data_IF_680714838770
#
_entry.id   IF_680714838770
#
_cell.length_a   1.000
_cell.length_b   1.000
_cell.length_c   1.000
_cell.angle_alpha   90.00
_cell.angle_beta   90.00
_cell.angle_gamma   90.00
#
_symmetry.space_group_name_H-M   'P 1'
#
loop_
_entity.id
_entity.type
_entity.pdbx_description
1 polymer ?
#
# COMPACT_ATOMS: atom_id res chain seq x y z
N UNK A 1 2.31 5.54 -13.43
CA UNK A 1 2.82 4.94 -12.27
C UNK A 1 4.58 4.80 -11.75
N UNK A 2 4.70 4.94 -10.85
CA UNK A 2 6.35 5.45 -10.68
C UNK A 2 7.27 4.11 -10.27
N UNK A 3 8.20 3.86 -10.22
CA UNK A 3 9.50 3.07 -10.04
C UNK A 3 9.34 2.09 -8.43
N UNK A 4 8.90 3.28 -7.53
CA UNK A 4 8.60 2.73 -6.37
C UNK A 4 7.19 1.95 -6.33
N UNK A 5 6.27 2.02 -6.81
CA UNK A 5 5.13 1.11 -7.00
C UNK A 5 5.01 -0.38 -7.66
N UNK A 6 6.52 -0.69 -7.58
CA UNK A 6 6.69 -2.08 -7.88
C UNK A 6 7.74 -2.83 -7.53
N UNK A 7 8.47 -2.15 -6.04
CA UNK A 7 8.82 -2.91 -4.79
C UNK A 7 8.58 -4.41 -4.68
N UNK A 8 7.30 -4.57 -4.79
CA UNK A 8 6.78 -5.74 -4.01
C UNK A 8 6.14 -6.58 -4.63
N UNK A 9 5.93 -7.68 -4.88
CA UNK A 9 4.47 -8.58 -5.77
C UNK A 9 3.79 -8.88 -4.83
N UNK A 10 2.59 -9.42 -5.41
CA UNK A 10 1.67 -9.89 -4.78
C UNK A 10 1.56 -10.69 -3.99
N UNK A 11 2.40 -11.84 -3.57
CA UNK A 11 2.39 -12.52 -2.64
C UNK A 11 2.93 -11.66 -1.32
N UNK A 12 4.03 -11.07 -1.78
CA UNK A 12 4.45 -10.13 -0.48
C UNK A 12 3.33 -9.06 0.14
N UNK A 13 2.37 -8.75 -0.76
CA UNK A 13 1.28 -8.06 0.03
C UNK A 13 -0.07 -8.75 0.41
N UNK A 14 -0.33 -9.49 0.02
CA UNK A 14 -1.31 -11.08 0.66
C UNK A 14 -0.54 -11.16 2.08
N UNK A 15 0.22 -11.52 1.86
CA UNK A 15 1.45 -11.79 3.23
C UNK A 15 1.18 -11.23 4.54
N UNK A 16 1.23 -10.04 3.97
CA UNK A 16 1.29 -8.56 4.95
C UNK A 16 0.14 -7.80 5.12
N UNK A 17 -1.23 -8.48 4.73
CA UNK A 17 -2.80 -7.77 4.43
C UNK A 17 -2.97 -7.92 5.86
N UNK A 18 -2.96 -9.26 6.59
CA UNK A 18 -3.35 -9.53 7.78
C UNK A 18 -2.87 -8.42 8.77
N UNK A 19 -3.74 -8.22 9.88
CA UNK A 19 -3.42 -7.16 11.07
C UNK A 19 -1.91 -7.64 11.53
N UNK A 20 -2.30 -8.82 11.65
CA UNK A 20 -0.68 -9.55 12.90
C UNK A 20 0.31 -9.34 11.85
N UNK A 21 0.58 -9.05 10.88
CA UNK A 21 1.70 -8.99 9.87
C UNK A 21 2.06 -7.31 10.19
N UNK A 22 1.20 -6.86 10.14
CA UNK A 22 1.01 -5.02 10.02
C UNK A 22 1.77 -4.77 11.21
N UNK A 23 1.20 -5.54 11.98
CA UNK A 23 1.67 -5.12 13.97
C UNK A 23 2.95 -5.24 13.57
N UNK A 24 3.47 -6.37 13.27
CA UNK A 24 4.74 -6.71 12.88
C UNK A 24 6.17 -5.53 12.47
N UNK A 25 5.74 -5.51 11.39
CA UNK A 25 5.92 -4.37 10.62
C UNK A 25 6.16 -2.74 11.31
N UNK A 26 4.97 -2.61 12.44
CA UNK A 26 5.09 -1.45 12.96
C UNK A 26 5.94 -1.50 14.50
N UNK A 27 6.14 -2.86 14.85
CA UNK A 27 7.15 -2.59 15.42
C UNK A 27 8.67 -2.65 15.33
N UNK A 28 9.33 -2.94 13.77
CA UNK A 28 10.29 -3.16 13.16
C UNK A 28 10.25 -1.50 12.88
N UNK A 29 9.17 -0.44 12.37
CA UNK A 29 9.68 0.60 12.52
C UNK A 29 9.74 1.22 13.51
N UNK A 30 9.52 0.88 14.86
CA UNK A 30 9.75 1.39 15.87
C UNK A 30 11.25 1.23 16.42
N UNK A 31 11.45 -0.11 16.32
CA UNK A 31 12.78 -0.54 16.25
C UNK A 31 14.01 0.03 15.78
N UNK A 32 13.72 0.51 14.09
CA UNK A 32 14.30 1.16 13.42
C UNK A 32 14.54 2.28 13.96
N UNK A 33 13.61 2.69 14.42
CA UNK A 33 13.32 4.53 14.76
C UNK A 33 14.22 4.20 15.73
N UNK A 34 14.08 3.85 17.31
CA UNK A 34 14.89 3.95 18.18
C UNK A 34 16.85 3.52 17.85
N UNK A 35 17.08 2.88 17.05
CA UNK A 35 18.60 2.30 16.18
C UNK A 35 19.02 4.03 16.01
N UNK A 36 18.11 4.52 15.16
CA UNK A 36 18.07 5.53 14.31
C UNK A 36 18.53 7.04 15.18
N UNK A 37 17.90 6.72 16.28
CA UNK A 37 17.41 7.84 17.87
C UNK A 37 18.79 7.61 18.20
N UNK A 38 19.78 6.37 18.44
CA UNK A 38 20.45 6.52 19.17
C UNK A 38 21.58 6.77 18.53
N UNK A 39 21.86 6.05 16.97
CA UNK A 39 23.30 6.64 16.56
C UNK A 39 23.29 7.95 16.13
N UNK A 40 22.19 8.61 16.02
CA UNK A 40 22.22 10.37 15.76
C UNK A 40 22.28 11.02 17.26
N UNK A 41 22.48 10.54 18.47
CA UNK A 41 22.89 10.77 19.69
C UNK A 41 24.22 10.62 19.63
N UNK A 42 24.85 9.50 19.42
CA UNK A 42 26.30 9.38 19.12
C UNK A 42 26.80 9.68 18.33
N UNK A 43 26.39 9.92 17.30
CA UNK A 43 26.98 11.09 16.09
C UNK A 43 27.51 12.51 16.74
N UNK A 44 26.42 13.05 17.51
CA UNK A 44 26.42 14.32 17.95
C UNK A 44 27.59 14.40 18.73
N UNK A 45 27.86 13.48 19.43
CA UNK A 45 28.35 13.26 20.91
C UNK A 45 29.76 13.34 19.98
N UNK A 46 30.15 12.65 19.27
CA UNK A 46 31.72 12.02 18.18
C UNK A 46 31.79 13.43 17.81
N UNK A 47 30.90 14.49 17.26
CA UNK A 47 31.41 15.35 16.77
C UNK A 47 31.58 16.65 18.05
N UNK A 48 31.48 16.51 19.25
CA UNK A 48 31.38 17.58 20.04
C UNK A 48 32.01 17.19 21.27
N UNK A 49 32.18 16.41 21.28
CA UNK A 49 33.92 15.82 22.20
C UNK A 49 35.31 16.49 21.15
N UNK A 50 35.89 17.43 22.09
CA UNK A 50 37.35 17.67 21.82
C UNK A 50 38.11 16.53 22.29
N UNK A 51 39.15 16.15 21.20
CA UNK A 51 39.92 15.05 21.58
C UNK A 51 39.50 13.91 20.61
N UNK A 52 38.34 13.93 20.20
CA UNK A 52 38.04 12.63 19.53
C UNK A 52 38.92 12.52 17.77
N UNK A 53 38.88 11.84 17.58
CA UNK A 53 39.63 11.56 16.14
C UNK A 53 38.97 12.05 14.98
N UNK A 54 38.89 13.02 13.90
CA UNK A 54 38.21 12.75 12.31
C UNK A 54 37.49 11.84 12.25
N UNK A 55 38.55 10.40 12.09
CA UNK A 55 38.15 9.29 11.95
C UNK A 55 37.11 8.53 12.40
N UNK A 56 36.89 9.12 14.00
CA UNK A 56 36.11 8.73 14.35
C UNK A 56 34.59 9.29 14.42
N UNK A 57 34.79 10.78 14.19
CA UNK A 57 33.11 11.44 13.50
C UNK A 57 32.61 10.81 12.65
N UNK A 58 33.71 11.12 11.21
CA UNK A 58 33.25 10.46 10.64
C UNK A 58 32.74 8.72 9.96
N UNK A 59 33.15 8.16 10.92
CA UNK A 59 32.43 6.63 11.37
C UNK A 59 30.97 6.80 11.61
N UNK A 60 31.20 7.73 12.54
CA UNK A 60 29.30 7.99 13.50
C UNK A 60 28.51 8.42 12.60
N UNK A 61 29.25 9.72 11.67
CA UNK A 61 28.09 10.26 10.64
C UNK A 61 27.59 9.30 9.62
N UNK A 62 28.81 8.42 9.31
CA UNK A 62 28.84 7.22 8.38
C UNK A 62 27.19 6.01 8.64
N UNK A 63 27.55 5.74 10.18
CA UNK A 63 26.29 4.95 10.95
C UNK A 63 24.75 5.83 10.74
N UNK A 64 25.02 7.21 11.22
CA UNK A 64 23.53 7.67 11.27
C UNK A 64 22.86 7.48 10.32
N UNK A 65 23.56 7.94 9.00
CA UNK A 65 23.12 8.10 7.84
C UNK A 65 22.81 6.69 7.16
N UNK A 66 23.17 5.28 7.96
CA UNK A 66 22.90 4.01 7.52
C UNK A 66 21.33 3.92 8.18
N UNK A 67 21.60 4.21 9.57
CA UNK A 67 20.48 3.86 10.33
C UNK A 67 19.18 4.63 9.70
N UNK A 68 19.65 5.94 9.34
CA UNK A 68 18.14 6.89 8.59
C UNK A 68 17.74 6.19 7.96
N UNK A 69 18.84 5.56 6.64
CA UNK A 69 18.19 4.69 6.11
C UNK A 69 17.53 3.66 5.91
N UNK A 70 17.97 3.00 6.97
CA UNK A 70 16.85 2.05 7.43
C UNK A 70 15.73 2.39 7.85
N UNK A 71 15.98 3.29 8.64
CA UNK A 71 14.21 3.67 9.12
C UNK A 71 13.55 4.20 8.03
N UNK A 72 13.95 4.76 7.16
CA UNK A 72 12.96 4.86 6.07
C UNK A 72 12.79 3.91 5.23
N UNK A 73 13.15 2.85 5.01
CA UNK A 73 12.99 1.46 4.45
C UNK A 73 12.08 0.77 5.01
N UNK A 74 11.84 0.18 6.50
CA UNK A 74 10.77 0.24 7.43
C UNK A 74 9.89 0.83 7.27
N UNK A 75 9.90 2.23 7.48
CA UNK A 75 9.03 3.02 7.10
C UNK A 75 7.82 2.88 5.93
N UNK A 76 8.85 2.94 4.86
CA UNK A 76 7.62 2.97 3.98
C UNK A 76 7.53 1.33 3.53
N UNK A 77 7.95 0.35 3.40
CA UNK A 77 7.41 -1.10 3.55
C UNK A 77 6.28 -1.20 4.32
N UNK A 78 6.44 -0.66 5.84
CA UNK A 78 4.95 -0.22 6.41
C UNK A 78 3.71 -0.03 5.91
N UNK A 79 4.42 1.86 5.20
CA UNK A 79 3.00 2.36 4.65
C UNK A 79 2.82 1.48 3.56
N UNK A 80 3.40 0.76 2.31
CA UNK A 80 2.49 0.03 1.49
C UNK A 80 1.97 -1.11 2.04
N UNK A 81 2.50 -1.73 3.19
CA UNK A 81 1.68 -2.68 3.28
C UNK A 81 -0.11 -2.31 4.01
N UNK A 82 0.01 -0.83 4.71
CA UNK A 82 -1.08 -0.37 5.07
C UNK A 82 -2.10 -0.23 4.12
N UNK A 83 -1.57 0.33 2.59
CA UNK A 83 -2.21 0.35 1.54
C UNK A 83 -3.83 -0.74 1.16
N UNK A 84 -3.06 -2.24 1.44
CA UNK A 84 -3.47 -3.56 0.60
C UNK A 84 -4.15 -4.25 1.49
N UNK A 85 -5.01 -4.32 2.28
CA UNK A 85 -5.32 -4.87 3.55
C UNK A 85 -6.38 -5.97 2.81
N UNK A 86 -7.52 -6.01 1.35
CA UNK A 86 -8.10 -6.84 1.21
C UNK A 86 -7.87 -7.72 0.00
N UNK A 87 -7.87 -9.16 0.29
CA UNK A 87 -7.72 -10.45 -0.64
C UNK A 87 -8.95 -10.53 -1.13
N UNK A 88 -9.22 -10.92 -2.47
CA UNK A 88 -10.29 -11.51 -3.49
C UNK A 88 -9.09 -12.21 -4.20
N UNK A 89 -9.54 -13.64 -4.24
CA UNK A 89 -9.38 -14.63 -5.34
C UNK A 89 -7.72 -14.96 -4.96
N UNK A 90 -7.00 -14.58 -4.10
CA UNK A 90 -5.56 -14.72 -3.64
C UNK A 90 -4.88 -13.59 -3.83
N UNK A 91 -5.59 -12.24 -4.50
CA UNK A 91 -5.39 -11.21 -4.88
C UNK A 91 -5.01 -10.15 -3.97
N UNK A 92 -4.42 -9.60 -4.00
CA UNK A 92 -4.55 -7.61 -3.12
C UNK A 92 -4.60 -6.74 -3.30
N UNK A 93 -5.92 -6.05 -2.98
CA UNK A 93 -6.55 -4.81 -3.11
C UNK A 93 -6.25 -3.91 -2.13
N UNK A 94 -6.48 -2.80 -2.56
CA UNK A 94 -7.30 -1.13 -2.13
C UNK A 94 -8.43 -0.96 -2.15
N UNK A 95 -9.33 -1.25 -1.46
CA UNK A 95 -10.96 -0.62 -1.99
C UNK A 95 -10.70 0.50 -0.93
N UNK A 96 -11.91 1.01 -1.56
CA UNK A 96 -12.03 2.84 -1.37
C UNK A 96 -13.65 2.80 -1.46
N UNK A 97 -14.15 2.79 0.00
CA UNK A 97 -15.52 2.59 -0.28
C UNK A 97 -16.46 4.56 0.42
N UNK A 98 -17.12 4.95 -0.16
CA UNK A 98 -17.66 6.28 -0.15
C UNK A 98 -19.28 5.89 -0.10
N UNK A 99 -20.07 6.51 1.20
CA UNK A 99 -20.91 5.88 1.40
C UNK A 99 -21.43 7.63 1.33
N UNK A 100 -22.95 7.55 0.92
CA UNK A 100 -23.58 8.78 0.19
C UNK A 100 -25.16 8.66 1.43
N UNK A 101 -25.02 10.20 1.93
CA UNK A 101 -26.52 9.73 2.61
C UNK A 101 -27.85 9.67 2.12
N UNK A 102 -28.05 9.69 0.97
CA UNK A 102 -29.26 8.60 0.51
C UNK A 102 -29.04 6.90 -0.11
N UNK A 103 -27.92 6.95 0.75
CA UNK A 103 -27.91 5.11 0.54
C UNK A 103 -27.17 4.73 -0.87
N UNK A 104 -26.51 5.67 -1.72
CA UNK A 104 -25.94 5.79 -2.66
C UNK A 104 -24.44 5.04 -2.40
N UNK A 105 -23.86 4.63 -3.06
CA UNK A 105 -22.50 4.09 -2.77
C UNK A 105 -21.49 3.77 -3.78
N UNK A 106 -20.06 4.51 -3.66
CA UNK A 106 -19.21 4.16 -4.73
C UNK A 106 -18.02 3.61 -4.16
N UNK A 107 -17.60 2.29 -4.44
CA UNK A 107 -16.66 1.47 -4.44
C UNK A 107 -15.26 1.81 -5.23
N UNK A 108 -14.26 2.04 -4.40
CA UNK A 108 -12.93 2.20 -5.97
C UNK A 108 -12.23 0.57 -5.19
N UNK A 109 -12.07 0.18 -6.58
CA UNK A 109 -10.96 -1.38 -6.30
C UNK A 109 -9.88 -1.44 -7.30
N UNK A 110 -8.61 -1.23 -6.60
CA UNK A 110 -7.33 -0.73 -7.23
C UNK A 110 -6.64 -2.47 -6.89
N UNK A 111 -6.13 -2.74 -7.67
CA UNK A 111 -5.13 -3.59 -7.39
C UNK A 111 -3.36 -3.60 -7.34
N UNK A 112 -3.19 -3.73 -6.32
CA UNK A 112 -1.60 -3.29 -5.72
C UNK A 112 -0.47 -3.62 -6.81
N UNK A 113 -0.60 -4.39 -7.59
CA UNK A 113 0.89 -4.88 -8.59
C UNK A 113 0.29 -4.48 -9.84
N UNK A 114 -1.53 -4.82 -10.06
CA UNK A 114 -1.69 -4.22 -11.73
C UNK A 114 -2.25 -2.51 -11.99
N UNK A 115 -1.71 -1.83 -12.79
CA UNK A 115 -2.13 -0.79 -13.05
C UNK A 115 -3.74 -1.04 -13.34
N UNK A 116 -4.53 -1.38 -13.66
CA UNK A 116 -5.93 -1.85 -14.02
C UNK A 116 -6.73 -1.28 -12.80
N UNK A 117 -8.01 -0.30 -12.66
CA UNK A 117 -8.58 0.08 -11.88
C UNK A 117 -10.01 -0.20 -12.10
N UNK A 118 -11.09 -0.22 -11.30
CA UNK A 118 -12.69 -0.21 -11.52
C UNK A 118 -13.32 0.63 -10.13
N UNK A 119 -14.19 0.89 -10.46
CA UNK A 119 -15.18 1.71 -9.89
C UNK A 119 -16.06 0.72 -9.51
N UNK A 120 -17.18 0.68 -8.74
CA UNK A 120 -18.33 0.17 -8.70
C UNK A 120 -19.02 1.06 -7.92
N UNK A 121 -20.63 1.34 -8.62
CA UNK A 121 -21.28 2.32 -7.71
C UNK A 121 -22.80 1.79 -7.35
N UNK A 122 -23.49 2.18 -6.47
CA UNK A 122 -25.09 1.54 -6.41
C UNK A 122 -25.75 2.89 -6.30
N UNK A 123 -26.94 2.81 -6.92
CA UNK A 123 -28.00 4.68 -7.08
C UNK A 123 -28.23 4.47 -5.13
N UNK A 124 -28.93 3.11 -4.69
CA UNK A 124 -29.57 3.05 -3.31
C UNK A 124 -30.05 1.39 -2.97
N UNK A 125 -30.75 1.37 -1.79
CA UNK A 125 -30.53 -0.12 -1.48
C UNK A 125 -31.30 -0.83 -2.55
N UNK A 126 -31.04 -2.13 -2.53
CA UNK A 126 -31.74 -3.13 -3.74
C UNK A 126 -31.87 -2.61 -5.28
N UNK A 127 -31.01 -2.02 -5.37
CA UNK A 127 -30.67 -1.63 -7.00
C UNK A 127 -29.24 -2.39 -7.14
N UNK A 128 -29.44 -2.44 -8.96
CA UNK A 128 -28.17 -2.61 -9.42
C UNK A 128 -26.94 -2.26 -9.23
N UNK A 129 -25.75 -2.80 -8.95
CA UNK A 129 -24.63 -2.70 -9.39
C UNK A 129 -24.00 -2.04 -10.49
N UNK A 130 -23.25 -1.30 -10.75
CA UNK A 130 -22.64 -0.66 -12.24
C UNK A 130 -21.27 -0.44 -11.70
N UNK A 131 -20.95 -1.28 -12.51
CA UNK A 131 -19.09 -0.87 -12.70
C UNK A 131 -18.50 -0.32 -13.98
N UNK A 132 -17.11 0.96 -13.69
CA UNK A 132 -16.63 1.55 -14.71
C UNK A 132 -15.11 0.48 -14.56
N UNK A 133 -14.82 0.33 -15.45
CA UNK A 133 -13.76 -0.51 -15.74
C UNK A 133 -12.78 0.85 -16.71
N UNK A 134 -11.08 0.62 -15.96
CA UNK A 134 -10.11 1.36 -16.85
C UNK A 134 -8.60 0.72 -16.97
N UNK A 135 -8.38 0.48 -17.63
CA UNK A 135 -7.16 -0.47 -18.38
C UNK A 135 -6.31 0.72 -18.98
N UNK A 136 -5.11 1.21 -18.42
CA UNK A 136 -4.75 2.39 -19.04
C UNK A 136 -2.98 1.83 -19.65
N UNK A 137 -3.18 0.48 -19.64
CA UNK A 137 -2.42 -0.27 -21.10
C UNK A 137 -3.47 -0.85 -22.12
N UNK A 138 -4.55 -0.41 -22.10
CA UNK A 138 -5.61 -1.21 -23.24
C UNK A 138 -5.89 0.15 -23.97
N UNK A 139 -5.76 -0.34 -25.37
CA UNK A 139 -6.63 0.85 -26.17
C UNK A 139 -7.65 1.27 -26.33
N UNK A 140 -8.47 0.41 -25.47
CA UNK A 140 -9.77 0.41 -25.13
C UNK A 140 -9.94 1.71 -24.35
N UNK A 141 -11.24 2.72 -24.59
CA UNK A 141 -12.01 3.81 -23.64
C UNK A 141 -12.23 2.83 -22.64
N UNK A 142 -12.67 3.83 -21.78
CA UNK A 142 -13.13 2.94 -19.90
C UNK A 142 -14.44 3.03 -20.76
N UNK A 143 -14.99 1.63 -19.56
CA UNK A 143 -16.03 0.60 -20.60
C UNK A 143 -17.24 0.62 -19.19
N UNK A 144 -18.27 0.96 -18.91
CA UNK A 144 -19.26 0.29 -17.68
C UNK A 144 -20.31 -0.66 -18.05
N UNK A 145 -20.59 -1.21 -17.02
CA UNK A 145 -21.44 -2.55 -17.39
C UNK A 145 -22.42 -3.08 -15.94
N UNK A 146 -23.29 -3.34 -15.90
CA UNK A 146 -24.05 -4.09 -14.66
C UNK A 146 -23.65 -5.34 -14.40
N UNK A 147 -23.42 -5.37 -13.07
CA UNK A 147 -23.10 -6.70 -12.26
C UNK A 147 -24.15 -7.13 -11.34
N UNK A 148 -25.50 -6.75 -11.46
CA UNK A 148 -26.38 -7.57 -10.86
C UNK A 148 -26.77 -7.00 -9.52
N UNK A 149 -27.33 -7.55 -8.68
CA UNK A 149 -27.83 -6.70 -7.40
C UNK A 149 -26.89 -7.65 -6.30
N UNK A 150 -26.30 -8.85 -6.33
CA UNK A 150 -25.71 -9.17 -5.27
C UNK A 150 -24.59 -8.31 -5.38
N UNK A 151 -24.18 -7.80 -3.86
CA UNK A 151 -22.61 -7.31 -3.36
C UNK A 151 -22.01 -8.08 -3.78
N UNK A 152 -21.55 -9.16 -3.30
CA UNK A 152 -20.55 -9.77 -2.98
C UNK A 152 -19.82 -10.29 -4.26
N UNK A 153 -20.81 -11.02 -5.31
CA UNK A 153 -20.43 -11.79 -6.87
C UNK A 153 -20.16 -9.64 -7.63
N UNK A 154 -20.58 -9.14 -7.35
CA UNK A 154 -20.52 -7.98 -8.05
C UNK A 154 -19.01 -7.54 -7.73
N UNK A 155 -18.34 -7.62 -6.29
CA UNK A 155 -17.25 -7.33 -6.12
C UNK A 155 -16.26 -8.24 -6.36
N UNK A 156 -16.56 -9.64 -6.37
CA UNK A 156 -15.54 -10.50 -6.90
C UNK A 156 -15.60 -10.47 -8.78
N UNK A 157 -16.52 -10.44 -9.54
CA UNK A 157 -16.48 -10.04 -10.34
C UNK A 157 -15.58 -8.65 -11.24
N UNK A 158 -15.57 -8.08 -10.13
CA UNK A 158 -15.05 -6.76 -10.36
C UNK A 158 -13.57 -7.02 -10.34
N UNK A 159 -12.92 -7.84 -8.87
CA UNK A 159 -11.39 -7.80 -8.68
C UNK A 159 -11.01 -9.17 -9.59
N UNK A 160 -11.85 -10.10 -9.98
CA UNK A 160 -11.46 -10.79 -11.33
C UNK A 160 -11.16 -10.09 -12.87
N UNK A 161 -12.24 -9.30 -13.04
CA UNK A 161 -11.56 -8.47 -14.31
C UNK A 161 -10.79 -7.45 -13.77
N UNK A 162 -9.94 -7.10 -12.68
CA UNK A 162 -8.69 -6.47 -12.54
C UNK A 162 -7.44 -7.10 -12.69
N UNK A 163 -7.22 -8.35 -12.38
CA UNK A 163 -6.45 -9.67 -12.68
C UNK A 163 -6.51 -10.18 -14.10
N UNK A 164 -7.54 -10.45 -14.43
CA UNK A 164 -7.44 -11.55 -15.63
C UNK A 164 -7.85 -10.24 -16.85
N UNK A 165 -8.08 -9.25 -16.87
CA UNK A 165 -9.17 -8.27 -17.80
C UNK A 165 -9.91 -8.63 -18.69
N UNK A 166 -10.57 -9.89 -17.96
CA UNK A 166 -11.82 -10.20 -18.41
C UNK A 166 -12.84 -10.30 -17.77
N UNK A 167 -14.23 -9.89 -18.06
CA UNK A 167 -15.61 -10.19 -17.50
C UNK A 167 -16.43 -11.42 -17.81
#
# INVERSE_FOLDING_TARGET
MTVIERLFDNAWYVANASPTARDLLAADVTRAWMDREAAMSDAARACSVAGVSPGRSALALSLNNATQAAYDRARSRAAQAARCTDIVGGHAFSLRREVHPYGAMTIEVTSCTLARRASMSLSGPGQEWNATFYDPQSRREPFSTSLGTAPWEALHSVCDWVVSGQL
#
